data_IF_526688658604
#
_entry.id   IF_526688658604
#
_cell.length_a   1.000
_cell.length_b   1.000
_cell.length_c   1.000
_cell.angle_alpha   90.00
_cell.angle_beta   90.00
_cell.angle_gamma   90.00
#
_symmetry.space_group_name_H-M   'P 1'
#
loop_
_entity.id
_entity.type
_entity.pdbx_description
1 polymer ?
#
# COMPACT_ATOMS: atom_id res chain seq x y z
N UNK A 1 14.29 -15.29 -15.73
CA UNK A 1 13.80 -14.32 -14.98
C UNK A 1 12.97 -14.70 -15.80
N UNK A 2 11.58 -14.96 -15.83
CA UNK A 2 9.99 -14.82 -16.33
C UNK A 2 10.20 -13.09 -16.68
N UNK A 3 9.65 -13.11 -17.82
CA UNK A 3 9.70 -11.26 -17.88
C UNK A 3 8.98 -10.57 -16.95
N UNK A 4 9.07 -10.79 -16.10
CA UNK A 4 8.66 -10.38 -14.40
C UNK A 4 9.06 -8.65 -13.95
N UNK A 5 7.71 -8.16 -13.84
CA UNK A 5 7.77 -6.80 -13.85
C UNK A 5 8.92 -6.72 -12.31
N UNK A 6 9.66 -6.14 -12.53
CA UNK A 6 11.07 -5.54 -11.81
C UNK A 6 10.23 -4.70 -10.26
N UNK A 7 10.13 -5.04 -9.31
CA UNK A 7 9.90 -4.00 -8.09
C UNK A 7 11.26 -3.31 -7.64
N UNK A 8 11.54 -2.33 -7.54
CA UNK A 8 12.42 -1.05 -7.48
C UNK A 8 11.72 -0.62 -6.17
N UNK A 9 13.12 -0.75 -5.30
CA UNK A 9 12.97 -0.06 -3.83
C UNK A 9 13.79 0.92 -4.01
N UNK A 10 13.52 2.08 -3.63
CA UNK A 10 14.29 3.32 -3.70
C UNK A 10 15.02 3.26 -2.02
N UNK A 11 16.09 3.74 -2.30
CA UNK A 11 16.83 3.96 -1.06
C UNK A 11 16.19 5.29 0.33
N UNK A 12 15.04 5.81 -0.59
CA UNK A 12 14.43 6.67 0.28
C UNK A 12 13.27 6.37 1.24
N UNK A 13 12.44 7.11 1.51
CA UNK A 13 10.77 6.55 2.00
C UNK A 13 9.82 5.98 0.67
N UNK A 14 10.21 6.07 -0.12
CA UNK A 14 9.59 5.39 -1.50
C UNK A 14 9.66 3.86 -1.35
N UNK A 15 8.29 3.12 -1.28
CA UNK A 15 8.32 1.93 -1.35
C UNK A 15 8.21 0.90 -2.93
N UNK A 16 7.77 0.92 -3.82
CA UNK A 16 7.65 0.24 -4.86
C UNK A 16 7.52 1.16 -5.87
N UNK A 17 7.87 0.89 -7.30
CA UNK A 17 6.97 1.98 -8.54
C UNK A 17 6.72 1.64 -9.62
N UNK A 18 5.64 1.22 -9.98
CA UNK A 18 5.27 0.87 -11.23
C UNK A 18 5.50 1.71 -12.37
N UNK A 19 5.78 3.18 -11.78
CA UNK A 19 5.63 4.29 -12.71
C UNK A 19 7.70 4.87 -13.37
N UNK A 20 7.49 4.69 -14.46
CA UNK A 20 8.77 5.20 -15.22
C UNK A 20 9.07 7.09 -15.00
N UNK A 21 8.56 7.47 -14.47
CA UNK A 21 8.19 8.57 -14.45
C UNK A 21 9.54 9.26 -13.52
N UNK A 22 9.93 10.14 -13.85
CA UNK A 22 10.81 11.12 -13.11
C UNK A 22 10.47 11.39 -11.36
N UNK A 23 9.03 11.02 -10.88
CA UNK A 23 8.30 11.44 -9.92
C UNK A 23 8.88 10.19 -9.07
N UNK A 24 8.68 8.91 -9.85
CA UNK A 24 8.40 8.17 -9.08
C UNK A 24 9.60 7.41 -8.95
N UNK A 25 11.28 7.86 -9.39
CA UNK A 25 12.41 7.66 -9.33
C UNK A 25 13.50 8.73 -8.64
N UNK A 26 14.12 8.16 -7.68
CA UNK A 26 15.20 9.17 -7.28
C UNK A 26 15.95 10.00 -8.16
N UNK A 27 16.28 11.04 -8.05
CA UNK A 27 17.12 12.05 -9.12
C UNK A 27 18.69 10.83 -8.92
N UNK A 28 19.34 10.63 -10.18
CA UNK A 28 20.37 10.48 -10.14
C UNK A 28 20.23 8.69 -10.06
N UNK A 29 18.62 8.10 -9.50
CA UNK A 29 18.68 6.69 -9.82
C UNK A 29 18.79 5.83 -11.41
N UNK A 30 19.57 4.98 -11.55
CA UNK A 30 19.48 4.39 -12.51
C UNK A 30 18.21 3.49 -12.99
N UNK A 31 17.62 3.92 -14.64
CA UNK A 31 16.14 3.33 -14.86
C UNK A 31 16.61 2.66 -15.61
N UNK A 32 16.50 1.28 -16.18
CA UNK A 32 16.30 0.65 -17.36
C UNK A 32 15.09 -0.70 -17.73
N UNK A 33 15.36 -0.11 -19.01
CA UNK A 33 14.70 -0.46 -20.31
C UNK A 33 14.93 -1.72 -20.57
N UNK A 34 14.41 -3.32 -19.77
CA UNK A 34 15.07 -4.51 -20.08
C UNK A 34 14.43 -5.07 -21.43
N UNK A 35 14.86 -5.45 -22.44
CA UNK A 35 14.24 -6.05 -23.49
C UNK A 35 14.93 -7.83 -23.33
N UNK A 36 13.82 -8.75 -23.11
CA UNK A 36 14.12 -10.08 -23.31
C UNK A 36 14.27 -10.60 -24.51
N UNK A 37 15.27 -11.44 -24.96
CA UNK A 37 15.66 -12.01 -26.23
C UNK A 37 15.52 -13.04 -26.41
N UNK A 38 14.94 -14.14 -26.87
CA UNK A 38 15.12 -15.82 -26.81
C UNK A 38 16.81 -16.12 -27.34
N UNK A 39 17.40 -17.27 -27.41
CA UNK A 39 18.82 -17.78 -27.02
C UNK A 39 19.03 -18.06 -28.28
N UNK A 40 20.43 -17.18 -28.51
CA UNK A 40 20.71 -17.25 -30.36
C UNK A 40 19.86 -16.15 -30.81
N UNK A 41 19.15 -15.03 -30.48
CA UNK A 41 18.73 -14.31 -31.03
C UNK A 41 20.05 -13.19 -31.64
N UNK A 42 19.95 -12.65 -33.00
CA UNK A 42 20.64 -11.62 -33.43
C UNK A 42 20.45 -10.48 -32.40
N UNK A 43 21.55 -9.54 -31.71
CA UNK A 43 20.80 -8.55 -30.85
C UNK A 43 21.60 -7.47 -32.04
N UNK A 44 20.70 -6.33 -31.74
CA UNK A 44 21.02 -5.01 -32.46
C UNK A 44 22.42 -4.42 -31.75
N UNK A 45 22.97 -4.60 -32.60
CA UNK A 45 24.73 -3.39 -31.94
C UNK A 45 24.12 -2.14 -31.57
N UNK A 46 23.92 -2.01 -30.93
CA UNK A 46 23.07 -0.46 -30.41
C UNK A 46 23.94 0.50 -29.02
N UNK A 47 25.05 -0.40 -29.12
CA UNK A 47 26.07 -0.20 -27.38
C UNK A 47 25.63 -0.54 -26.34
N UNK A 48 24.40 -0.69 -26.17
CA UNK A 48 23.54 -1.27 -24.82
C UNK A 48 24.04 -2.31 -23.98
N UNK A 49 24.69 -2.38 -22.43
CA UNK A 49 24.87 -3.75 -22.42
C UNK A 49 24.02 -4.87 -22.70
N UNK A 50 24.70 -6.17 -22.62
CA UNK A 50 23.60 -7.14 -23.01
C UNK A 50 23.91 -8.34 -21.91
N UNK A 51 23.23 -8.77 -21.18
CA UNK A 51 23.47 -9.79 -19.91
C UNK A 51 22.54 -11.11 -20.42
N UNK A 52 23.82 -11.85 -19.70
CA UNK A 52 22.96 -13.49 -19.68
C UNK A 52 22.41 -13.68 -18.74
N UNK A 53 20.95 -14.17 -19.37
CA UNK A 53 19.74 -14.80 -18.44
C UNK A 53 20.14 -15.76 -17.93
N UNK A 54 20.47 -16.03 -16.48
CA UNK A 54 20.98 -17.67 -16.04
C UNK A 54 19.39 -17.56 -14.91
N UNK A 55 18.57 -19.00 -15.31
CA UNK A 55 18.40 -19.33 -13.97
C UNK A 55 18.59 -19.70 -12.60
N UNK A 56 19.26 -18.83 -12.19
CA UNK A 56 20.08 -19.08 -10.76
C UNK A 56 19.41 -18.17 -9.90
N UNK A 57 19.57 -18.47 -8.27
CA UNK A 57 19.20 -18.03 -7.28
C UNK A 57 19.86 -18.14 -6.25
N UNK A 58 20.23 -17.12 -5.33
CA UNK A 58 20.74 -16.96 -4.29
C UNK A 58 19.62 -16.95 -2.76
N UNK A 59 19.03 -16.28 -2.90
CA UNK A 59 18.02 -15.84 -1.47
C UNK A 59 17.15 -15.84 -2.16
N UNK A 60 15.82 -16.54 -1.68
CA UNK A 60 14.58 -16.14 -2.17
C UNK A 60 13.76 -14.52 -2.13
N UNK A 61 14.41 -13.74 -1.65
CA UNK A 61 13.70 -12.40 -1.43
C UNK A 61 12.70 -12.38 -0.76
N UNK A 62 12.02 -13.23 -0.08
CA UNK A 62 11.10 -13.16 0.88
C UNK A 62 11.41 -13.66 2.07
N UNK A 63 11.36 -12.80 3.48
CA UNK A 63 11.23 -13.09 4.04
C UNK A 63 11.08 -14.17 5.55
N UNK A 64 9.97 -14.88 4.38
CA UNK A 64 9.86 -16.17 5.30
C UNK A 64 10.13 -17.51 4.63
N UNK A 65 10.70 -17.56 3.91
CA UNK A 65 12.21 -18.72 3.04
C UNK A 65 13.43 -17.92 4.18
N UNK A 66 13.77 -16.62 4.06
CA UNK A 66 14.98 -15.99 4.94
C UNK A 66 15.80 -16.15 3.46
N UNK A 67 16.99 -16.88 3.93
CA UNK A 67 18.40 -16.99 2.68
C UNK A 67 17.98 -18.24 2.04
N UNK A 68 17.21 -18.86 2.60
CA UNK A 68 16.54 -20.48 1.33
C UNK A 68 16.28 -19.70 -0.36
N UNK A 69 17.01 -20.34 -1.24
CA UNK A 69 16.98 -20.28 -2.17
C UNK A 69 15.87 -20.50 -3.06
N UNK A 70 15.22 -19.77 -4.12
CA UNK A 70 14.06 -19.82 -4.26
C UNK A 70 13.77 -20.15 -6.27
N UNK A 71 13.78 -20.65 -6.87
CA UNK A 71 14.10 -20.53 -8.68
C UNK A 71 12.35 -20.85 -8.89
N UNK A 72 11.94 -20.50 -9.92
CA UNK A 72 10.83 -20.32 -11.54
C UNK A 72 11.39 -20.62 -12.10
N UNK A 73 10.78 -21.69 -13.07
CA UNK A 73 11.39 -22.22 -14.29
C UNK A 73 10.59 -22.68 -14.93
N UNK A 74 10.00 -22.17 -16.17
CA UNK A 74 9.50 -22.84 -17.33
C UNK A 74 10.88 -23.44 -18.43
N UNK A 75 10.00 -24.83 -18.37
CA UNK A 75 10.96 -25.41 -19.53
C UNK A 75 10.31 -24.78 -20.83
N UNK A 76 11.84 -24.28 -21.78
CA UNK A 76 11.10 -24.38 -22.63
C UNK A 76 10.94 -25.01 -23.94
N UNK A 77 11.16 -26.56 -23.61
CA UNK A 77 10.73 -28.00 -24.39
C UNK A 77 10.47 -29.15 -23.61
N UNK A 78 10.48 -29.98 -24.07
CA UNK A 78 10.23 -31.89 -23.18
C UNK A 78 11.56 -31.80 -23.19
N UNK A 79 12.42 -31.89 -22.29
CA UNK A 79 13.71 -32.38 -22.13
C UNK A 79 14.24 -32.77 -20.53
N UNK A 80 15.68 -33.17 -20.46
CA UNK A 80 15.99 -33.37 -19.14
C UNK A 80 16.35 -32.06 -19.02
N UNK A 81 16.46 -31.47 -17.28
CA UNK A 81 16.57 -30.47 -16.73
C UNK A 81 17.62 -31.02 -15.70
N UNK A 82 18.80 -29.78 -15.50
CA UNK A 82 19.58 -30.43 -14.17
C UNK A 82 19.27 -28.98 -13.06
N UNK A 83 18.83 -29.43 -12.02
CA UNK A 83 19.26 -28.61 -10.90
C UNK A 83 20.39 -28.54 -10.19
N UNK A 84 21.20 -27.52 -10.13
CA UNK A 84 22.45 -27.34 -9.48
C UNK A 84 22.34 -26.70 -8.57
N UNK A 85 22.85 -27.34 -7.03
CA UNK A 85 22.89 -26.83 -5.61
C UNK A 85 24.15 -26.41 -5.40
N UNK A 86 24.65 -25.27 -4.86
CA UNK A 86 25.86 -24.72 -4.44
C UNK A 86 25.73 -23.99 -3.67
N UNK A 87 27.31 -24.26 -2.41
CA UNK A 87 27.22 -23.53 -1.49
C UNK A 87 27.85 -21.97 -2.15
N UNK A 88 27.43 -20.62 -1.87
CA UNK A 88 28.12 -19.53 -2.27
C UNK A 88 29.53 -19.11 -2.36
N UNK A 89 30.13 -20.06 -1.27
CA UNK A 89 31.66 -19.72 -0.66
C UNK A 89 32.21 -20.65 -1.65
N UNK A 90 31.70 -22.12 -2.06
CA UNK A 90 32.40 -23.36 -2.45
C UNK A 90 32.57 -24.46 -1.80
N UNK A 91 32.01 -24.05 -0.28
CA UNK A 91 32.52 -25.48 0.62
C UNK A 91 31.64 -26.70 0.40
N UNK A 92 32.10 -27.40 0.44
CA UNK A 92 30.91 -28.90 0.48
C UNK A 92 31.66 -29.78 1.70
N UNK A 93 30.88 -30.85 1.70
CA UNK A 93 31.16 -32.17 2.30
C UNK A 93 29.96 -32.49 3.45
N UNK A 94 30.10 -33.44 4.40
CA UNK A 94 29.31 -34.27 5.12
C UNK A 94 27.97 -33.29 6.35
N UNK A 95 28.60 -32.12 6.03
CA UNK A 95 28.12 -31.23 7.27
C UNK A 95 27.32 -30.55 6.43
N UNK A 96 26.95 -29.99 5.29
CA UNK A 96 26.33 -29.25 4.49
C UNK A 96 24.76 -29.96 4.01
N UNK A 97 24.50 -29.88 4.56
CA UNK A 97 22.84 -30.73 4.02
C UNK A 97 22.20 -29.80 3.98
N UNK A 98 20.92 -30.25 2.96
CA UNK A 98 20.11 -29.11 2.00
C UNK A 98 18.83 -30.03 1.49
N UNK A 99 17.54 -29.67 1.48
CA UNK A 99 16.62 -29.99 1.02
C UNK A 99 15.95 -29.32 -0.25
N UNK A 100 16.03 -30.09 -1.24
CA UNK A 100 15.31 -29.81 -2.44
C UNK A 100 14.26 -29.94 -2.63
N UNK A 101 13.48 -29.21 -2.96
CA UNK A 101 11.44 -29.13 -3.30
C UNK A 101 11.24 -28.53 -4.51
N UNK A 102 11.20 -29.81 -5.15
CA UNK A 102 10.26 -29.79 -6.77
C UNK A 102 8.85 -29.47 -7.19
N UNK A 103 8.20 -28.80 -7.17
CA UNK A 103 6.86 -29.11 -7.46
C UNK A 103 6.50 -28.19 -8.34
N UNK A 104 5.22 -28.02 -9.30
CA UNK A 104 4.37 -27.01 -10.09
C UNK A 104 4.42 -25.71 -8.98
N UNK A 105 4.04 -24.71 -10.06
CA UNK A 105 3.70 -23.30 -9.89
C UNK A 105 2.37 -23.04 -9.29
N UNK A 106 1.88 -22.92 -8.12
CA UNK A 106 0.73 -22.97 -6.84
C UNK A 106 0.46 -21.13 -7.15
N UNK A 107 0.25 -20.56 -7.63
CA UNK A 107 -0.23 -18.87 -7.68
C UNK A 107 -0.85 -19.16 -6.53
N UNK A 108 -0.99 -18.25 -5.66
CA UNK A 108 -1.77 -17.68 -4.21
C UNK A 108 -1.08 -16.87 -3.62
N UNK A 109 -1.97 -16.37 -2.75
CA UNK A 109 -1.49 -14.97 -1.69
C UNK A 109 -1.58 -15.42 -0.08
N UNK A 110 -1.67 -14.41 0.60
CA UNK A 110 -1.72 -14.55 1.97
C UNK A 110 -1.52 -13.05 2.50
N UNK A 111 -3.03 -12.41 3.41
CA UNK A 111 -2.43 -11.18 3.49
C UNK A 111 -2.38 -11.39 5.44
N UNK A 112 -1.75 -10.05 5.88
CA UNK A 112 -1.17 -10.25 7.22
C UNK A 112 -1.50 -8.55 7.45
N UNK A 113 -2.94 -8.33 8.63
CA UNK A 113 -3.04 -7.57 9.36
C UNK A 113 -1.55 -7.24 9.93
N UNK A 114 -1.23 -5.96 9.65
CA UNK A 114 -0.50 -5.11 11.21
C UNK A 114 -1.20 -3.79 12.16
N UNK A 115 -0.09 -3.67 13.61
CA UNK A 115 -1.28 -2.65 14.14
C UNK A 115 -2.47 -3.36 14.86
N UNK A 116 -2.11 -5.06 15.26
CA UNK A 116 -3.38 -5.50 16.12
C UNK A 116 -2.78 -4.68 17.49
N UNK A 117 -4.36 -5.23 18.22
CA UNK A 117 -4.08 -4.96 19.80
C UNK A 117 -4.01 -3.51 20.06
N UNK A 118 -4.58 -2.40 18.91
CA UNK A 118 -4.52 -0.95 18.74
C UNK A 118 -5.09 -0.22 19.91
N UNK A 119 -4.42 0.66 20.52
CA UNK A 119 -5.51 1.49 21.74
C UNK A 119 -5.71 2.77 20.98
N UNK A 120 -6.69 3.06 20.93
CA UNK A 120 -7.79 4.50 20.07
C UNK A 120 -7.97 5.50 21.53
N UNK A 121 -7.78 6.63 20.51
CA UNK A 121 -8.18 7.38 21.52
C UNK A 121 -9.53 8.14 20.94
N UNK A 122 -10.50 8.53 21.82
CA UNK A 122 -11.80 8.94 21.45
C UNK A 122 -11.91 10.11 20.85
N UNK A 123 -13.03 9.77 19.59
CA UNK A 123 -12.63 11.06 18.82
C UNK A 123 -11.64 11.06 17.41
N UNK A 124 -10.92 9.86 17.82
CA UNK A 124 -9.41 9.94 16.53
C UNK A 124 -9.20 8.31 15.95
N UNK A 125 -8.54 8.73 15.42
CA UNK A 125 -8.22 7.66 14.43
C UNK A 125 -6.56 7.29 14.29
N UNK A 126 -6.25 6.06 14.00
CA UNK A 126 -5.10 5.03 14.08
C UNK A 126 -5.07 4.44 12.53
N UNK A 127 -3.85 4.37 12.40
CA UNK A 127 -3.74 3.73 11.00
C UNK A 127 -3.17 2.42 11.03
N UNK A 128 -3.43 1.30 10.17
CA UNK A 128 -3.54 -0.05 10.08
C UNK A 128 -3.23 -0.59 8.80
N UNK A 129 -2.46 -1.49 8.64
CA UNK A 129 -1.82 -2.35 7.16
C UNK A 129 -2.41 -3.59 6.81
N UNK A 130 -2.10 -3.62 5.92
CA UNK A 130 -2.52 -5.07 5.26
C UNK A 130 -1.24 -5.41 4.57
N UNK A 131 -0.30 -6.48 4.67
CA UNK A 131 0.52 -6.57 4.11
C UNK A 131 0.27 -8.31 3.01
N UNK A 132 0.55 -7.88 1.88
CA UNK A 132 0.33 -9.17 0.91
C UNK A 132 1.69 -9.93 0.76
N UNK A 133 1.56 -11.14 1.05
CA UNK A 133 2.78 -11.99 0.11
C UNK A 133 2.01 -12.77 -0.89
N UNK A 134 2.87 -12.54 -2.18
CA UNK A 134 2.24 -13.19 -3.10
C UNK A 134 2.64 -14.27 -3.41
N UNK A 135 2.73 -15.13 -3.97
CA UNK A 135 3.12 -16.57 -3.89
C UNK A 135 3.27 -16.75 -5.91
N UNK A 136 4.12 -17.45 -6.31
CA UNK A 136 4.43 -18.26 -7.33
C UNK A 136 4.06 -17.34 -8.87
N UNK A 137 4.26 -15.88 -8.69
CA UNK A 137 3.95 -15.42 -9.74
C UNK A 137 2.37 -14.76 -9.49
N UNK A 138 1.85 -15.04 -8.37
CA UNK A 138 0.39 -14.12 -8.58
C UNK A 138 -0.06 -12.89 -8.01
N UNK A 139 -0.10 -12.06 -9.34
CA UNK A 139 0.28 -10.50 -9.45
C UNK A 139 -0.74 -9.67 -9.46
N UNK A 140 -2.23 -10.49 -9.59
CA UNK A 140 -3.44 -10.02 -9.40
C UNK A 140 -4.17 -8.93 -8.25
N UNK A 141 -5.38 -8.24 -8.40
CA UNK A 141 -5.39 -7.22 -7.34
C UNK A 141 -6.31 -7.95 -6.11
N UNK A 142 -5.84 -7.88 -5.18
CA UNK A 142 -6.87 -8.78 -3.79
C UNK A 142 -7.63 -7.57 -2.91
N UNK A 143 -8.58 -7.83 -2.85
CA UNK A 143 -9.77 -7.36 -1.90
C UNK A 143 -9.94 -7.79 -0.45
N UNK A 144 -10.21 -6.57 0.02
CA UNK A 144 -9.96 -6.84 1.70
C UNK A 144 -11.08 -6.19 2.30
N UNK A 145 -11.80 -7.42 2.65
CA UNK A 145 -13.09 -7.08 3.52
C UNK A 145 -13.04 -6.99 4.93
N UNK A 146 -13.55 -6.20 5.49
CA UNK A 146 -13.80 -6.29 6.95
C UNK A 146 -15.07 -5.69 7.22
N UNK A 147 -15.04 -6.62 8.21
CA UNK A 147 -16.90 -6.66 8.94
C UNK A 147 -17.03 -7.07 10.30
N UNK A 148 -18.15 -6.63 11.24
CA UNK A 148 -18.78 -6.91 12.85
C UNK A 148 -17.96 -5.84 13.02
N UNK A 149 -17.79 -4.83 12.67
CA UNK A 149 -16.96 -3.64 13.43
C UNK A 149 -18.11 -3.28 14.81
N UNK A 150 -17.97 -3.01 15.79
CA UNK A 150 -18.89 -2.57 16.78
C UNK A 150 -18.91 -0.94 16.53
N UNK A 151 -20.40 -1.06 17.13
CA UNK A 151 -21.32 0.25 17.26
C UNK A 151 -20.22 1.13 18.17
N UNK A 152 -20.23 2.68 16.98
CA UNK A 152 -19.27 3.12 17.67
C UNK A 152 -18.06 3.17 17.62
N UNK A 153 -16.97 2.48 16.70
CA UNK A 153 -16.18 2.19 15.86
C UNK A 153 -16.59 2.18 13.89
N UNK A 154 -15.31 2.57 13.46
CA UNK A 154 -15.40 2.41 12.20
C UNK A 154 -13.84 2.17 11.84
N UNK A 155 -13.96 0.91 10.48
CA UNK A 155 -12.58 0.51 9.94
C UNK A 155 -12.69 1.13 8.25
N UNK A 156 -11.82 1.44 7.54
CA UNK A 156 -11.87 1.87 6.46
C UNK A 156 -12.21 -0.02 5.85
N UNK A 157 -12.99 -0.03 4.58
CA UNK A 157 -13.56 -1.29 4.52
C UNK A 157 -14.65 -1.21 3.05
N UNK A 158 -14.83 -1.57 1.89
CA UNK A 158 -13.17 -2.22 1.60
C UNK A 158 -11.80 -1.50 0.66
N UNK A 159 -11.32 -2.30 1.59
CA UNK A 159 -9.56 -1.74 1.11
C UNK A 159 -9.34 -2.66 -0.48
N UNK A 160 -8.17 -2.53 -1.05
CA UNK A 160 -7.54 -2.79 -2.01
C UNK A 160 -5.94 -3.16 -2.15
N UNK A 161 -5.26 -3.75 -1.96
CA UNK A 161 -3.86 -4.22 -2.57
C UNK A 161 -4.38 -4.81 -3.64
N UNK A 162 -3.12 -3.06 -4.77
CA UNK A 162 -3.13 -3.20 -6.29
C UNK A 162 -2.60 -4.60 -6.59
N UNK A 163 -2.72 -4.70 -8.24
CA UNK A 163 -1.90 -5.94 -9.17
C UNK A 163 -0.52 -5.35 -8.58
N UNK A 164 0.25 -6.28 -8.41
CA UNK A 164 1.85 -5.81 -8.08
C UNK A 164 2.31 -5.71 -6.52
N UNK A 165 1.24 -5.05 -6.18
CA UNK A 165 1.44 -4.06 -4.51
C UNK A 165 1.85 -5.34 -4.04
N UNK A 166 2.33 -4.82 -2.46
CA UNK A 166 2.67 -5.43 -1.51
C UNK A 166 1.81 -5.08 -0.21
N UNK A 167 0.97 -3.94 -0.16
CA UNK A 167 0.87 -3.19 0.98
C UNK A 167 -0.40 -2.45 0.24
N UNK A 168 -1.47 -2.38 1.53
CA UNK A 168 -1.92 -1.46 1.32
C UNK A 168 -2.75 -1.09 2.92
N UNK A 169 -3.39 0.28 3.82
CA UNK A 169 -3.74 0.85 4.50
C UNK A 169 -5.16 1.49 4.89
N UNK A 170 -5.10 0.98 6.09
CA UNK A 170 -6.64 1.70 6.45
C UNK A 170 -6.79 2.56 7.49
N UNK A 171 -7.72 2.99 8.15
CA UNK A 171 -8.15 4.43 9.74
C UNK A 171 -9.06 3.13 9.98
N UNK A 172 -8.48 2.52 11.56
CA UNK A 172 -9.75 2.84 12.56
C UNK A 172 -9.61 3.94 13.49
N UNK A 173 -11.09 4.06 13.21
CA UNK A 173 -11.30 5.02 14.26
C UNK A 173 -12.47 4.74 15.38
N UNK A 174 -12.56 5.83 16.35
CA UNK A 174 -13.71 5.14 17.70
C UNK A 174 -14.17 7.02 17.74
N UNK A 175 -15.61 6.70 17.73
CA UNK A 175 -16.04 7.95 18.05
C UNK A 175 -16.12 8.60 19.14
N UNK A 176 -16.12 9.30 19.63
CA UNK A 176 -15.92 10.77 20.65
C UNK A 176 -16.64 9.73 21.78
N UNK A 177 -18.33 9.10 21.73
CA UNK A 177 -18.37 8.30 22.87
C UNK A 177 -18.43 6.98 22.56
N UNK A 178 -17.62 6.15 21.72
CA UNK A 178 -17.21 4.79 21.35
C UNK A 178 -17.05 4.09 23.20
N UNK A 179 -17.83 2.57 23.37
CA UNK A 179 -17.63 2.16 24.68
C UNK A 179 -16.27 1.19 24.10
N UNK A 180 -16.04 1.41 25.68
CA UNK A 180 -14.38 0.55 25.99
C UNK A 180 -14.33 -1.06 25.71
N UNK A 181 -15.94 -1.69 26.53
CA UNK A 181 -16.17 -2.63 26.74
C UNK A 181 -17.05 -3.24 24.73
N UNK A 182 -16.57 -2.95 24.09
CA UNK A 182 -17.38 -3.44 22.51
C UNK A 182 -16.43 -4.77 22.25
N UNK A 183 -17.80 -5.25 22.00
CA UNK A 183 -17.48 -6.99 21.09
C UNK A 183 -16.44 -7.06 20.11
N UNK A 184 -15.27 -6.87 19.78
CA UNK A 184 -14.23 -6.92 18.75
C UNK A 184 -14.34 -8.92 18.30
N UNK A 185 -15.13 -9.90 19.02
CA UNK A 185 -15.05 -11.02 18.88
C UNK A 185 -15.63 -11.76 17.40
N UNK A 186 -16.36 -10.19 16.88
CA UNK A 186 -17.15 -10.77 15.53
C UNK A 186 -16.52 -10.41 14.50
N UNK A 187 -15.28 -9.11 14.63
CA UNK A 187 -14.87 -9.08 13.76
C UNK A 187 -13.92 -9.80 12.86
N UNK A 188 -14.79 -9.84 11.44
CA UNK A 188 -13.88 -10.53 10.24
C UNK A 188 -12.74 -9.64 9.58
N UNK A 189 -11.89 -10.45 9.01
CA UNK A 189 -11.31 -9.95 7.97
C UNK A 189 -11.23 -10.44 6.81
N UNK A 190 -11.02 -10.38 5.70
CA UNK A 190 -11.43 -11.65 4.60
C UNK A 190 -10.69 -10.86 3.51
N UNK A 191 -9.76 -11.71 2.40
CA UNK A 191 -9.22 -11.19 1.72
C UNK A 191 -9.57 -12.30 0.47
N UNK A 192 -9.61 -11.68 -0.63
CA UNK A 192 -10.71 -12.13 -2.09
C UNK A 192 -9.56 -12.34 -3.37
N UNK A 193 -9.34 -12.78 -4.03
CA UNK A 193 -8.63 -12.53 -5.24
C UNK A 193 -8.83 -13.41 -6.40
N UNK A 194 -9.00 -13.19 -7.61
CA UNK A 194 -8.83 -14.14 -8.94
C UNK A 194 -7.95 -14.75 -9.36
N UNK A 195 -7.35 -16.17 -8.90
CA UNK A 195 -6.36 -16.85 -8.91
C UNK A 195 -6.51 -17.76 -10.06
N UNK A 196 -6.04 -17.87 -11.02
CA UNK A 196 -6.04 -18.99 -12.36
C UNK A 196 -7.63 -18.95 -12.82
N UNK A 197 -8.51 -17.94 -12.84
CA UNK A 197 -9.91 -17.60 -13.28
C UNK A 197 -10.92 -18.05 -11.99
N UNK A 198 -10.20 -18.33 -11.16
CA UNK A 198 -11.26 -18.84 -9.91
C UNK A 198 -10.77 -17.76 -8.25
N UNK A 199 -11.97 -17.48 -8.05
CA UNK A 199 -12.09 -16.57 -7.28
C UNK A 199 -11.52 -17.85 -5.39
N UNK A 200 -10.73 -17.18 -5.17
CA UNK A 200 -10.12 -17.42 -3.57
C UNK A 200 -10.21 -16.76 -2.76
N UNK A 201 -10.45 -17.08 -1.78
CA UNK A 201 -10.63 -16.48 -0.02
C UNK A 201 -9.99 -16.61 0.50
N UNK A 202 -9.47 -16.01 1.46
CA UNK A 202 -8.37 -16.06 2.92
C UNK A 202 -8.64 -15.33 4.00
N UNK A 203 -9.03 -16.20 5.06
CA UNK A 203 -9.05 -15.54 6.49
C UNK A 203 -7.75 -14.89 6.53
N UNK A 204 -7.72 -13.45 7.25
CA UNK A 204 -6.96 -12.90 7.99
C UNK A 204 -6.93 -12.34 9.56
N UNK A 205 -5.86 -12.37 10.04
CA UNK A 205 -5.79 -12.16 11.08
C UNK A 205 -6.65 -10.93 11.62
N UNK A 206 -7.21 -10.85 12.97
CA UNK A 206 -8.24 -9.39 12.88
C UNK A 206 -7.28 -8.40 13.83
N UNK A 207 -7.91 -7.70 14.09
CA UNK A 207 -7.55 -6.10 15.15
C UNK A 207 -6.95 -6.75 16.50
N UNK A 208 -7.32 -8.27 16.98
CA UNK A 208 -7.36 -8.46 18.11
C UNK A 208 -7.56 -7.48 19.37
N UNK A 209 -7.12 -7.45 20.82
CA UNK A 209 -7.65 -6.92 21.54
C UNK A 209 -7.67 -5.26 21.27
N UNK A 210 -8.60 -4.59 21.01
CA UNK A 210 -9.01 -2.92 20.84
C UNK A 210 -9.16 -2.16 22.48
N UNK A 211 -8.39 -1.34 22.68
CA UNK A 211 -8.49 -0.45 23.81
C UNK A 211 -8.74 0.93 23.47
N UNK A 212 -9.77 1.79 24.47
CA UNK A 212 -9.78 3.11 24.39
C UNK A 212 -8.62 3.28 25.45
N UNK A 213 -7.85 4.39 25.18
CA UNK A 213 -7.06 5.51 25.22
C UNK A 213 -7.15 6.28 25.72
N UNK A 214 -6.38 7.55 26.07
CA UNK A 214 -6.74 8.99 26.96
C UNK A 214 -7.35 9.49 25.74
N UNK A 215 -7.68 10.84 25.73
CA UNK A 215 -7.93 11.84 24.53
C UNK A 215 -6.93 12.08 23.80
N UNK A 216 -7.08 12.50 22.35
CA UNK A 216 -5.79 13.12 21.86
C UNK A 216 -5.22 14.35 22.20
N UNK A 217 -4.27 14.53 21.90
CA UNK A 217 -4.09 16.01 21.56
C UNK A 217 -3.76 16.30 20.56
N UNK A 218 -4.62 16.50 19.73
CA UNK A 218 -4.82 17.16 18.14
C UNK A 218 -6.04 15.81 17.17
N UNK A 219 -6.37 16.26 16.54
CA UNK A 219 -7.17 15.33 15.81
C UNK A 219 -6.65 15.93 14.21
N UNK A 220 -6.66 14.74 13.46
CA UNK A 220 -6.29 15.14 11.90
C UNK A 220 -7.63 14.68 10.69
N UNK A 221 -7.83 16.20 10.27
CA UNK A 221 -9.13 15.78 9.80
C UNK A 221 -9.03 15.93 7.75
N UNK A 222 -9.01 15.26 7.36
CA UNK A 222 -9.01 15.33 5.41
C UNK A 222 -10.49 15.66 5.03
N UNK A 223 -10.44 16.61 4.55
CA UNK A 223 -12.11 17.11 3.87
C UNK A 223 -11.60 17.54 2.33
N UNK A 224 -12.77 17.36 1.32
CA UNK A 224 -12.36 17.91 -0.03
C UNK A 224 -12.94 19.76 0.25
N UNK A 225 -12.40 19.79 -0.87
CA UNK A 225 -12.34 21.60 -1.19
C UNK A 225 -14.36 21.78 -1.29
N UNK A 226 -14.59 22.70 -0.44
CA UNK A 226 -15.99 23.34 -0.87
C UNK A 226 -15.85 25.02 -0.93
N UNK A 227 -16.00 25.55 -2.25
CA UNK A 227 -16.17 26.87 -2.61
C UNK A 227 -14.11 27.32 -2.19
N UNK A 228 -13.74 26.80 -2.50
CA UNK A 228 -12.20 27.62 -1.49
C UNK A 228 -12.01 27.35 0.20
N UNK A 229 -12.43 26.40 0.44
CA UNK A 229 -12.34 26.13 2.33
C UNK A 229 -12.70 24.77 2.38
N UNK A 230 -12.70 23.99 3.17
CA UNK A 230 -12.76 22.96 4.02
C UNK A 230 -14.17 22.64 4.43
N UNK A 231 -14.97 21.81 4.29
CA UNK A 231 -15.91 20.99 4.40
C UNK A 231 -16.48 21.62 5.65
N UNK A 232 -15.69 22.01 6.90
CA UNK A 232 -15.67 22.00 8.26
C UNK A 232 -16.81 20.48 9.31
N UNK A 233 -16.53 19.70 8.50
CA UNK A 233 -17.67 18.76 8.74
C UNK A 233 -17.10 18.80 10.69
N UNK A 234 -18.47 18.48 11.07
CA UNK A 234 -18.60 18.31 12.83
C UNK A 234 -17.33 16.89 12.78
N UNK A 235 -16.80 16.59 14.14
CA UNK A 235 -15.92 15.27 14.60
C UNK A 235 -17.40 14.22 14.77
N UNK A 236 -18.25 14.70 15.75
CA UNK A 236 -19.41 14.07 16.00
C UNK A 236 -19.89 12.99 14.61
N UNK A 237 -20.14 13.72 13.57
CA UNK A 237 -21.05 13.16 12.49
C UNK A 237 -20.06 12.63 11.45
N UNK A 238 -18.84 11.84 11.82
CA UNK A 238 -18.20 11.26 10.96
C UNK A 238 -18.05 9.56 11.15
N UNK A 239 -19.63 9.09 10.96
CA UNK A 239 -20.14 8.02 10.26
C UNK A 239 -19.66 7.38 9.16
N UNK A 240 -19.73 8.25 7.65
CA UNK A 240 -19.44 7.94 6.42
C UNK A 240 -18.49 8.68 5.52
N UNK A 241 -17.35 8.48 4.84
CA UNK A 241 -16.35 9.16 4.43
C UNK A 241 -16.72 9.85 3.46
N UNK A 242 -16.58 11.59 3.18
CA UNK A 242 -16.89 12.29 2.05
C UNK A 242 -16.04 12.00 1.52
N UNK A 243 -16.69 12.41 0.04
CA UNK A 243 -16.48 12.07 -1.33
C UNK A 243 -15.95 13.30 -1.96
N UNK A 244 -14.80 13.21 -2.65
CA UNK A 244 -13.75 13.48 -3.37
C UNK A 244 -13.62 13.05 -4.91
N UNK A 245 -14.27 13.57 -5.54
CA UNK A 245 -13.93 13.04 -7.04
C UNK A 245 -13.26 13.86 -8.07
N UNK A 246 -12.03 13.21 -8.56
CA UNK A 246 -11.22 13.15 -9.37
C UNK A 246 -11.07 12.48 -10.93
N UNK A 247 -11.04 13.77 -12.37
CA UNK A 247 -11.18 13.31 -13.38
C UNK A 247 -9.56 12.78 -13.71
N UNK A 248 -9.28 11.65 -14.27
CA UNK A 248 -8.13 12.07 -15.15
C UNK A 248 -7.85 12.94 -15.75
N UNK A 249 -6.02 13.08 -15.11
CA UNK A 249 -5.16 14.14 -16.26
C UNK A 249 -5.84 15.61 -15.25
N UNK A 250 -6.57 15.46 -14.61
CA UNK A 250 -6.87 16.89 -13.83
C UNK A 250 -6.27 16.83 -12.46
N UNK A 251 -6.09 17.81 -11.83
CA UNK A 251 -6.15 18.22 -10.31
C UNK A 251 -7.13 18.79 -9.33
N UNK A 252 -7.53 17.87 -8.48
CA UNK A 252 -8.53 18.76 -7.43
C UNK A 252 -7.83 19.25 -6.12
N UNK A 253 -8.54 20.52 -5.49
CA UNK A 253 -8.16 20.95 -4.18
C UNK A 253 -8.82 19.81 -3.19
N UNK A 254 -8.00 19.38 -2.02
CA UNK A 254 -8.53 18.73 -1.07
C UNK A 254 -7.78 19.99 0.61
N UNK A 255 -8.08 19.43 1.51
CA UNK A 255 -7.67 20.20 2.78
C UNK A 255 -7.57 19.48 3.75
N UNK A 256 -6.21 19.82 4.19
CA UNK A 256 -5.78 18.76 5.88
C UNK A 256 -6.51 19.93 6.83
N UNK A 257 -6.98 19.47 7.98
CA UNK A 257 -7.37 20.36 8.53
C UNK A 257 -6.67 19.49 10.23
N UNK A 258 -6.98 20.39 11.51
CA UNK A 258 -6.22 19.99 12.63
C UNK A 258 -6.94 20.55 14.01
N UNK A 259 -7.59 19.72 14.77
CA UNK A 259 -8.03 19.98 15.93
C UNK A 259 -7.41 19.96 16.84
N UNK A 260 -6.81 20.94 17.44
CA UNK A 260 -5.68 21.13 18.71
C UNK A 260 -6.31 21.45 19.59
N UNK A 261 -6.15 20.11 20.75
CA UNK A 261 -6.07 19.85 22.15
C UNK A 261 -5.12 19.78 22.53
N UNK A 262 -4.44 20.91 22.68
CA UNK A 262 -3.45 20.96 24.17
C UNK A 262 -1.70 20.79 22.85
N UNK A 263 -1.58 20.40 21.73
CA UNK A 263 -0.39 20.25 21.17
C UNK A 263 -0.99 21.43 20.16
N UNK A 264 0.53 22.61 20.28
CA UNK A 264 0.63 23.44 19.16
C UNK A 264 2.18 23.25 18.12
N UNK A 265 2.28 22.18 18.10
CA UNK A 265 3.49 22.08 17.73
C UNK A 265 3.25 21.90 15.83
N UNK A 266 4.04 21.55 15.36
CA UNK A 266 4.19 21.71 13.88
C UNK A 266 3.98 20.00 13.41
N UNK A 267 2.84 19.70 12.83
CA UNK A 267 2.53 18.23 12.16
C UNK A 267 2.66 18.06 10.87
N UNK A 268 3.70 17.41 10.83
CA UNK A 268 3.65 16.29 9.15
C UNK A 268 2.74 15.32 8.63
N UNK A 269 2.13 15.64 7.76
CA UNK A 269 0.99 14.90 7.23
C UNK A 269 1.16 13.91 6.05
N UNK A 270 1.05 12.85 5.45
CA UNK A 270 1.09 12.62 4.55
C UNK A 270 -0.28 11.38 3.87
N UNK A 271 -0.76 11.56 2.51
CA UNK A 271 -1.85 10.62 2.47
C UNK A 271 -1.52 9.27 2.07
N UNK A 272 -2.18 8.31 2.35
CA UNK A 272 -2.08 6.72 2.92
C UNK A 272 -3.28 6.58 1.86
N UNK A 273 -3.49 5.16 0.84
CA UNK A 273 -4.04 4.80 0.11
C UNK A 273 -4.56 5.56 -0.95
N UNK A 274 -3.46 5.96 -1.30
CA UNK A 274 -4.22 6.54 -2.63
C UNK A 274 -4.53 5.48 -3.71
N UNK A 275 -4.93 5.92 -4.97
CA UNK A 275 -5.02 4.84 -6.31
C UNK A 275 -3.31 4.84 -6.80
N UNK A 276 -2.93 3.99 -7.58
CA UNK A 276 -1.60 3.86 -8.40
C UNK A 276 -2.15 5.23 -9.66
N UNK A 277 -1.39 6.31 -9.67
CA UNK A 277 -1.15 7.50 -10.47
C UNK A 277 -1.72 8.45 -9.81
N UNK A 278 -2.12 8.66 -9.29
CA UNK A 278 -2.66 9.35 -8.26
C UNK A 278 -2.02 10.11 -7.33
N UNK A 279 -1.52 11.46 -7.03
CA UNK A 279 -0.66 12.10 -6.05
C UNK A 279 -0.81 13.00 -5.40
N UNK A 280 -0.32 13.67 -4.23
CA UNK A 280 -0.64 14.78 -3.79
C UNK A 280 0.43 15.30 -4.41
N UNK A 281 -0.03 16.48 -4.78
CA UNK A 281 0.91 17.59 -5.78
C UNK A 281 1.50 19.03 -4.91
N UNK A 282 2.56 19.71 -5.41
CA UNK A 282 2.66 20.89 -4.73
C UNK A 282 3.38 20.73 -3.33
N UNK A 283 3.83 19.82 -2.85
CA UNK A 283 3.98 19.83 -1.89
C UNK A 283 5.58 19.31 -1.84
N UNK A 284 6.26 19.60 -0.47
CA UNK A 284 7.73 19.53 -0.38
C UNK A 284 8.36 17.89 -0.06
N UNK A 285 9.64 17.97 0.53
CA UNK A 285 9.63 16.19 0.64
C UNK A 285 9.02 16.13 2.21
N UNK A 286 9.00 16.50 2.96
CA UNK A 286 8.11 16.52 4.29
C UNK A 286 7.05 16.19 4.49
N UNK A 287 6.01 16.48 3.32
CA UNK A 287 4.85 16.18 2.70
C UNK A 287 4.08 17.21 3.04
N UNK A 288 2.78 17.63 3.69
CA UNK A 288 1.83 18.47 3.77
C UNK A 288 2.27 18.59 5.32
N UNK A 289 2.59 20.18 5.43
CA UNK A 289 2.98 20.71 7.02
C UNK A 289 1.86 21.71 7.39
N UNK A 290 1.24 21.03 8.59
CA UNK A 290 0.49 22.16 9.23
C UNK A 290 1.16 22.81 10.09
N UNK A 291 1.72 24.20 10.32
CA UNK A 291 2.84 24.72 10.75
C UNK A 291 2.24 24.73 12.30
N UNK A 292 3.18 25.66 13.64
CA UNK A 292 2.60 25.70 14.69
C UNK A 292 1.25 26.27 14.39
N UNK A 293 0.78 26.51 15.69
CA UNK A 293 -1.00 27.59 15.49
C UNK A 293 -1.13 27.89 14.24
N UNK A 294 -1.01 27.04 13.16
CA UNK A 294 -2.25 26.80 12.32
C UNK A 294 -2.72 25.78 12.15
N UNK A 295 -3.69 25.73 12.06
CA UNK A 295 -5.34 24.88 11.89
C UNK A 295 -5.39 23.77 10.66
N UNK A 296 -5.29 24.63 9.52
CA UNK A 296 -5.79 24.27 7.93
C UNK A 296 -4.56 24.47 7.22
N UNK A 297 -4.31 23.29 6.30
CA UNK A 297 -3.39 23.56 4.89
C UNK A 297 -4.19 23.04 3.86
N UNK A 298 -4.37 23.91 2.53
CA UNK A 298 -4.91 23.22 1.27
C UNK A 298 -3.41 22.20 0.72
N UNK A 299 -4.12 21.36 -0.01
CA UNK A 299 -3.44 20.85 -1.03
C UNK A 299 -4.08 20.24 -2.26
N UNK A 300 -3.43 19.73 -2.83
CA UNK A 300 -3.81 19.28 -4.19
C UNK A 300 -3.62 17.60 -3.89
N UNK A 301 -4.83 16.90 -5.09
CA UNK A 301 -4.81 15.62 -5.47
C UNK A 301 -4.49 15.58 -7.06
N UNK A 302 -3.90 15.01 -7.98
CA UNK A 302 -3.38 14.81 -8.48
C UNK A 302 -3.12 13.31 -9.68
N UNK A 303 -4.60 13.21 -10.71
CA UNK A 303 -4.53 11.98 -11.18
C UNK A 303 -3.45 11.87 -12.82
N UNK A 304 -2.83 10.83 -12.84
CA UNK A 304 -2.40 10.57 -14.15
C UNK A 304 -3.68 10.49 -14.87
N UNK A 305 -3.46 10.75 -16.64
CA UNK A 305 -4.26 10.42 -17.82
C UNK A 305 -4.97 9.04 -17.72
N UNK A 306 -3.82 8.18 -17.12
CA UNK A 306 -4.18 6.79 -17.75
C UNK A 306 -4.84 5.90 -16.34
N UNK A 307 -5.22 7.09 -15.56
CA UNK A 307 -5.79 6.10 -14.14
C UNK A 307 -6.80 5.49 -14.60
N UNK A 308 -7.43 4.63 -14.25
CA UNK A 308 -9.06 4.13 -14.14
C UNK A 308 -10.29 4.12 -13.44
N UNK A 309 -10.88 4.19 -13.61
CA UNK A 309 -12.40 4.46 -13.11
C UNK A 309 -11.79 3.30 -11.61
N UNK A 310 -12.03 4.14 -10.27
CA UNK A 310 -11.85 3.13 -9.44
C UNK A 310 -12.61 4.06 -7.84
N UNK A 311 -12.83 3.36 -6.74
CA UNK A 311 -13.17 4.17 -5.43
C UNK A 311 -12.29 3.36 -4.89
N UNK A 312 -11.68 4.40 -3.71
CA UNK A 312 -10.34 4.25 -2.49
C UNK A 312 -10.86 5.14 -1.18
N UNK A 313 -10.94 4.22 -0.16
CA UNK A 313 -10.63 5.16 0.90
C UNK A 313 -9.48 5.24 1.38
N UNK A 314 -8.91 6.89 1.08
CA UNK A 314 -7.52 7.51 1.61
C UNK A 314 -7.90 8.16 2.65
N UNK A 315 -6.36 8.47 3.69
CA UNK A 315 -6.69 9.17 4.62
C UNK A 315 -5.32 9.67 5.39
N UNK A 316 -5.52 10.53 5.92
CA UNK A 316 -4.16 11.47 6.17
C UNK A 316 -3.39 10.40 7.27
N UNK A 317 -2.08 10.42 7.57
CA UNK A 317 -1.66 9.95 8.63
C UNK A 317 -0.25 11.02 9.04
N UNK A 318 -0.44 10.92 10.13
CA UNK A 318 1.16 11.74 10.78
C UNK A 318 2.37 11.11 10.17
N UNK A 319 2.96 12.07 9.93
CA UNK A 319 4.55 11.30 9.13
C UNK A 319 5.09 10.74 10.84
N UNK A 320 5.95 9.81 9.93
CA UNK A 320 6.64 8.82 10.68
C UNK A 320 8.37 9.57 9.88
N UNK A 321 8.99 9.59 11.40
CA UNK A 321 10.57 9.43 11.05
C UNK A 321 11.01 8.03 10.64
N UNK A 322 10.87 7.43 10.40
CA UNK A 322 10.78 5.89 9.37
C UNK A 322 10.32 5.54 8.22
N UNK A 323 11.32 5.57 7.54
CA UNK A 323 11.42 5.83 5.82
C UNK A 323 10.22 4.61 5.57
N UNK A 324 10.25 3.59 6.14
CA UNK A 324 9.59 2.42 6.05
C UNK A 324 8.24 2.25 6.56
N UNK A 325 7.94 3.34 7.71
CA UNK A 325 6.72 2.93 8.45
C UNK A 325 5.11 2.88 7.31
N UNK A 326 4.66 1.96 7.57
CA UNK A 326 3.14 1.96 7.02
C UNK A 326 2.62 2.86 8.08
N UNK A 327 1.09 2.93 7.65
CA UNK A 327 0.35 4.07 8.68
C UNK A 327 0.13 3.57 10.01
N UNK A 328 0.43 2.10 10.70
CA UNK A 328 0.32 1.15 11.57
C UNK A 328 0.69 2.03 12.59
N UNK A 329 -0.23 1.89 13.62
CA UNK A 329 -0.19 2.57 14.31
C UNK A 329 0.14 4.58 15.00
N UNK A 330 0.40 5.09 13.99
CA UNK A 330 0.09 6.59 13.68
C UNK A 330 -0.90 6.87 13.94
N UNK A 331 -1.31 8.25 14.30
CA UNK A 331 -2.79 8.84 14.25
C UNK A 331 -2.91 9.28 12.55
N UNK A 332 -4.22 8.95 12.39
CA UNK A 332 -4.69 9.26 11.03
C UNK A 332 -5.69 10.25 11.31
N UNK A 333 -6.62 10.94 10.19
CA UNK A 333 -7.62 10.87 9.85
C UNK A 333 -8.67 10.00 9.78
N UNK A 334 -10.24 10.29 9.67
CA UNK A 334 -11.03 9.80 9.10
C UNK A 334 -10.90 9.79 7.64
N UNK A 335 -11.10 8.34 6.82
CA UNK A 335 -10.97 8.58 5.66
C UNK A 335 -12.16 9.31 4.73
N UNK A 336 -11.77 9.60 3.98
CA UNK A 336 -12.27 10.27 2.82
C UNK A 336 -12.69 9.21 1.23
N UNK A 337 -13.81 9.15 0.84
CA UNK A 337 -14.25 8.18 -0.26
C UNK A 337 -12.93 9.16 -1.87
N UNK A 338 -11.98 8.77 -1.99
CA UNK A 338 -11.80 9.34 -3.71
C UNK A 338 -12.29 8.98 -4.47
N UNK A 339 -13.05 9.11 -5.43
CA UNK A 339 -13.58 8.61 -6.64
C UNK A 339 -12.95 9.14 -7.88
N UNK A 340 -12.21 8.35 -8.66
CA UNK A 340 -11.76 8.12 -10.27
C UNK A 340 -13.03 8.10 -11.16
N UNK A 341 -13.29 9.14 -11.75
CA UNK A 341 -14.48 9.49 -13.12
C UNK A 341 -13.39 9.63 -14.37
N UNK A 342 -13.54 9.34 -15.54
CA UNK A 342 -13.50 9.85 -16.69
C UNK A 342 -14.21 10.36 -17.43
N UNK A 343 -15.59 10.43 -17.33
CA UNK A 343 -16.44 11.74 -17.61
C UNK A 343 -17.46 12.19 -16.39
N UNK A 344 -16.72 13.24 -15.56
CA UNK A 344 -17.72 13.78 -14.96
C UNK A 344 -17.97 15.09 -15.50
N UNK A 345 -18.72 15.07 -16.48
CA UNK A 345 -19.99 16.44 -16.38
C UNK A 345 -20.03 17.45 -15.38
N UNK A 346 -18.88 18.70 -15.24
CA UNK A 346 -18.60 19.39 -14.08
C UNK A 346 -20.42 19.90 -14.33
N UNK A 347 -21.33 19.38 -14.06
CA UNK A 347 -22.96 20.78 -13.82
C UNK A 347 -22.20 22.09 -12.93
N UNK A 348 -21.66 22.79 -13.80
CA UNK A 348 -21.44 23.96 -12.91
C UNK A 348 -22.89 24.48 -12.74
N UNK A 349 -22.54 24.80 -11.22
CA UNK A 349 -24.11 25.36 -10.85
C UNK A 349 -24.12 26.52 -10.25
#
# INVERSE_FOLDING_TARGET
PDGGTFFYTSNGMRRSYFDTSATAHTLDEPCYVVEPKPLGSALVPNGLPVFTMNYANDDAGDRKLGRDSRLTFTAPADGRYAVRVTDTRGWSGPRFVYALLVRPVLPDFSIQLTGVNPTLSPGASMGFALKADRRDGFEGPIRIDIAGIPEGYFASSPLMVEAGHTLTSGSLHADPNAKADADWSKVTVTATATVGGKEIVHEVNNFGKVTLGPEPKFIVVLEPDQNGKPVMRMLADEKKPLELTITPGQTVKAWLRTVRLGNDALINLDIHNLPHGVIVDDIGLNGVQIREKENERPFFFRAAKWVQDQDRLCHAAVSSARADADSSGLQTSFPILLKVRKDVTVTAK
#
